data_IF_491181892608
#
_entry.id   IF_491181892608
#
_cell.length_a   1.000
_cell.length_b   1.000
_cell.length_c   1.000
_cell.angle_alpha   90.00
_cell.angle_beta   90.00
_cell.angle_gamma   90.00
#
_symmetry.space_group_name_H-M   'P 1'
#
loop_
_entity.id
_entity.type
_entity.pdbx_description
1 polymer ?
#
# COMPACT_ATOMS: atom_id res chain seq x y z
N UNK A 1 5.08 -27.48 56.48
CA UNK A 1 4.80 -27.72 54.95
C UNK A 1 5.62 -26.74 54.38
N UNK A 2 6.63 -26.90 53.54
CA UNK A 2 7.20 -26.32 52.85
C UNK A 2 7.05 -25.73 51.49
N UNK A 3 6.34 -24.77 51.42
CA UNK A 3 5.98 -24.15 49.59
C UNK A 3 7.61 -24.13 48.69
N UNK A 4 7.28 -25.00 47.95
CA UNK A 4 8.35 -25.31 46.76
C UNK A 4 8.36 -23.80 45.94
N UNK A 5 9.19 -23.17 45.78
CA UNK A 5 9.56 -21.86 44.86
C UNK A 5 9.86 -22.57 43.50
N UNK A 6 9.32 -21.79 42.55
CA UNK A 6 8.99 -21.50 41.23
C UNK A 6 10.66 -21.54 40.72
N UNK A 7 11.19 -22.04 39.75
CA UNK A 7 12.38 -22.17 38.45
C UNK A 7 12.48 -20.10 38.81
N UNK A 8 11.72 -19.88 38.06
CA UNK A 8 11.68 -18.31 38.28
C UNK A 8 11.95 -17.23 39.03
N UNK A 9 11.84 -17.76 40.33
CA UNK A 9 11.99 -16.87 41.92
C UNK A 9 13.45 -17.16 41.78
N UNK A 10 14.23 -18.19 41.63
CA UNK A 10 15.29 -18.45 42.31
C UNK A 10 16.33 -17.58 41.12
N UNK A 11 15.94 -17.80 39.74
CA UNK A 11 16.71 -17.05 38.59
C UNK A 11 16.93 -15.24 39.24
N UNK A 12 15.50 -14.84 39.71
CA UNK A 12 16.09 -13.44 40.10
C UNK A 12 16.67 -13.05 41.44
N UNK A 13 16.29 -13.97 42.04
CA UNK A 13 17.68 -13.85 43.07
C UNK A 13 18.71 -14.50 43.03
N UNK A 14 19.24 -14.90 42.09
CA UNK A 14 20.75 -14.96 41.89
C UNK A 14 21.29 -13.81 41.05
N UNK A 15 20.60 -13.24 40.02
CA UNK A 15 21.01 -11.99 39.34
C UNK A 15 20.99 -10.82 40.29
N UNK A 16 20.72 -11.07 41.82
CA UNK A 16 20.49 -9.59 42.17
C UNK A 16 21.51 -9.57 43.41
N UNK A 17 22.37 -10.95 43.44
CA UNK A 17 23.53 -10.92 44.19
C UNK A 17 24.69 -10.72 43.20
N UNK A 18 24.60 -10.62 42.30
CA UNK A 18 25.74 -10.41 41.10
C UNK A 18 25.97 -8.99 40.68
N UNK A 19 25.13 -8.05 41.64
CA UNK A 19 25.32 -6.76 41.09
C UNK A 19 25.18 -5.81 39.76
N UNK A 20 23.83 -7.15 38.98
CA UNK A 20 24.17 -6.59 37.52
C UNK A 20 22.76 -5.66 37.78
N UNK A 21 23.19 -4.24 37.91
CA UNK A 21 22.04 -3.26 37.53
C UNK A 21 21.76 -3.39 36.39
N UNK A 22 20.28 -4.06 36.11
CA UNK A 22 19.33 -4.21 34.83
C UNK A 22 18.65 -2.76 35.06
N UNK A 23 19.41 -2.09 34.14
CA UNK A 23 19.01 -0.27 34.02
C UNK A 23 17.25 -0.53 33.54
N UNK A 24 16.65 -0.56 33.88
CA UNK A 24 15.06 -0.05 33.82
C UNK A 24 14.85 0.65 33.09
N UNK A 25 14.58 0.23 31.27
CA UNK A 25 13.45 0.55 30.81
C UNK A 25 12.30 0.71 30.84
N UNK A 26 11.76 1.51 31.56
CA UNK A 26 10.51 0.93 31.57
C UNK A 26 9.36 1.06 30.17
N UNK A 27 9.57 -0.49 30.46
CA UNK A 27 8.37 -0.60 28.99
C UNK A 27 7.07 0.86 29.06
N UNK A 28 6.89 1.56 28.41
CA UNK A 28 5.90 2.60 28.50
C UNK A 28 4.42 1.83 27.66
N UNK A 29 3.37 1.81 29.03
CA UNK A 29 1.97 1.43 28.49
C UNK A 29 2.14 1.94 26.98
N UNK A 30 1.22 1.14 25.71
CA UNK A 30 1.10 1.15 24.33
C UNK A 30 0.27 2.57 24.42
N UNK A 31 -1.03 2.60 25.10
CA UNK A 31 -1.67 3.96 25.46
C UNK A 31 -0.30 4.80 25.56
N UNK A 32 0.07 5.11 26.30
CA UNK A 32 0.96 6.18 26.61
C UNK A 32 2.19 6.61 25.54
N UNK A 33 2.68 5.38 24.45
CA UNK A 33 3.02 5.41 22.96
C UNK A 33 2.60 5.80 21.98
N UNK A 34 0.70 5.30 21.50
CA UNK A 34 0.34 6.00 21.15
C UNK A 34 0.18 7.46 21.16
N UNK A 35 -0.30 8.06 22.55
CA UNK A 35 -0.74 9.39 22.78
C UNK A 35 0.93 10.58 22.37
N UNK A 36 2.26 9.66 22.64
CA UNK A 36 3.05 9.89 22.30
C UNK A 36 3.41 10.72 20.89
N UNK A 37 2.88 9.44 20.09
CA UNK A 37 2.79 9.77 18.78
C UNK A 37 2.18 10.58 18.22
N UNK A 38 1.10 11.03 18.75
CA UNK A 38 -0.69 11.49 18.24
C UNK A 38 -0.29 12.87 18.45
N UNK A 39 -0.46 13.70 17.18
CA UNK A 39 -0.56 15.23 16.85
C UNK A 39 -1.98 15.67 16.54
N UNK A 40 -2.53 14.74 16.29
CA UNK A 40 -4.00 15.22 16.38
C UNK A 40 -4.93 13.58 15.95
N UNK A 41 -6.37 14.29 16.12
CA UNK A 41 -6.94 12.52 15.98
C UNK A 41 -8.25 13.28 15.17
N UNK A 42 -8.62 12.09 13.97
CA UNK A 42 -9.73 12.26 13.66
C UNK A 42 -10.67 10.88 13.82
N UNK A 43 -12.13 10.93 14.19
CA UNK A 43 -12.97 9.92 14.25
C UNK A 43 -13.83 10.12 13.54
N UNK A 44 -14.67 11.55 13.35
CA UNK A 44 -15.95 11.44 12.03
C UNK A 44 -15.48 13.14 11.57
N UNK A 45 -15.73 12.98 10.49
CA UNK A 45 -16.17 14.18 9.42
C UNK A 45 -17.09 15.66 9.90
N UNK A 46 -17.79 15.31 11.13
CA UNK A 46 -19.19 15.83 11.29
C UNK A 46 -18.39 17.24 12.73
N UNK A 47 -17.22 16.35 13.32
CA UNK A 47 -16.67 17.01 13.89
C UNK A 47 -15.42 17.88 13.85
N UNK A 48 -14.81 18.99 13.16
CA UNK A 48 -13.84 19.52 13.25
C UNK A 48 -13.14 19.84 12.00
N UNK A 49 -11.63 19.76 11.65
CA UNK A 49 -11.61 19.75 10.36
C UNK A 49 -11.23 18.81 9.71
N UNK A 50 -11.33 18.49 8.38
CA UNK A 50 -11.58 17.05 7.26
C UNK A 50 -9.94 16.69 7.10
N UNK A 51 -10.32 15.30 7.01
CA UNK A 51 -8.94 14.53 6.90
C UNK A 51 -7.37 14.91 6.48
N UNK A 52 -8.29 15.56 5.01
CA UNK A 52 -6.67 15.96 4.71
C UNK A 52 -6.41 17.28 5.38
N UNK A 53 -7.26 17.90 5.53
CA UNK A 53 -6.59 19.06 6.26
C UNK A 53 -5.55 19.11 7.42
N UNK A 54 -6.16 17.87 8.26
CA UNK A 54 -5.06 17.74 9.68
C UNK A 54 -4.08 16.47 8.84
N UNK A 55 -3.75 16.08 7.71
CA UNK A 55 -2.69 15.53 6.99
C UNK A 55 -1.83 16.59 6.35
N UNK A 56 -2.04 17.24 5.88
CA UNK A 56 -1.03 18.24 5.44
C UNK A 56 -0.96 19.09 6.29
N UNK A 57 -1.74 19.33 7.63
CA UNK A 57 -0.95 20.59 8.78
C UNK A 57 0.20 19.54 9.31
N UNK A 58 0.20 17.80 9.66
CA UNK A 58 0.67 17.18 10.11
C UNK A 58 2.19 17.17 8.85
N UNK A 59 1.98 17.37 7.56
CA UNK A 59 3.00 17.10 7.11
C UNK A 59 4.09 18.39 6.40
N UNK A 60 3.06 19.70 6.43
CA UNK A 60 3.99 20.68 6.87
C UNK A 60 4.67 20.60 8.16
N UNK A 61 3.96 20.50 9.75
CA UNK A 61 5.20 20.30 10.87
C UNK A 61 5.84 19.32 10.60
N UNK A 62 5.39 18.09 10.56
CA UNK A 62 6.65 17.30 10.04
C UNK A 62 7.79 17.26 9.33
N UNK A 63 7.83 19.07 8.09
CA UNK A 63 8.95 18.76 7.39
C UNK A 63 9.68 19.75 7.95
N UNK A 64 9.61 20.76 9.22
CA UNK A 64 10.25 21.41 10.03
C UNK A 64 10.84 20.60 10.95
N UNK A 65 10.50 19.59 12.03
CA UNK A 65 10.95 18.86 12.52
C UNK A 65 11.34 17.46 12.25
N UNK A 66 11.31 16.83 11.19
CA UNK A 66 11.78 15.48 11.00
C UNK A 66 12.78 15.44 9.78
N UNK A 67 14.42 15.82 10.20
CA UNK A 67 15.38 15.65 8.96
C UNK A 67 15.19 15.01 7.69
N UNK A 68 14.77 13.41 8.15
CA UNK A 68 14.73 12.39 6.93
C UNK A 68 13.19 12.55 6.30
N UNK A 69 12.26 13.27 6.82
CA UNK A 69 11.10 13.54 5.78
C UNK A 69 11.49 14.81 4.86
N UNK A 70 12.18 16.09 5.81
CA UNK A 70 12.55 16.98 4.79
C UNK A 70 13.55 16.68 3.22
N UNK A 71 14.30 15.49 3.93
CA UNK A 71 15.30 15.40 2.78
C UNK A 71 14.32 14.31 1.70
N UNK A 72 13.50 13.40 1.92
CA UNK A 72 12.69 13.03 1.14
C UNK A 72 12.17 13.69 0.22
N UNK A 73 10.97 14.50 1.08
CA UNK A 73 10.41 15.72 -0.07
C UNK A 73 11.48 16.47 -0.58
N UNK A 74 12.63 17.22 -0.27
CA UNK A 74 13.65 17.90 -1.24
C UNK A 74 14.05 17.19 -1.89
N UNK A 75 14.38 15.76 -2.07
CA UNK A 75 14.46 14.89 -3.01
C UNK A 75 13.45 14.84 -4.28
N UNK A 76 12.33 14.91 -4.41
CA UNK A 76 11.39 15.33 -5.26
C UNK A 76 11.60 16.08 -6.28
N UNK A 77 12.47 16.94 -5.88
CA UNK A 77 13.06 18.20 -6.78
C UNK A 77 14.36 17.68 -7.99
N UNK A 78 14.39 16.75 -7.70
CA UNK A 78 15.88 16.02 -8.60
C UNK A 78 15.16 14.65 -9.58
N UNK A 79 14.19 14.71 -9.14
CA UNK A 79 13.26 12.96 -10.15
C UNK A 79 13.43 13.81 -11.54
N UNK A 80 13.50 12.83 -12.35
CA UNK A 80 13.20 12.82 -13.80
C UNK A 80 12.59 12.23 -14.39
N UNK A 81 11.41 12.77 -15.28
CA UNK A 81 10.29 12.08 -16.03
C UNK A 81 10.76 12.22 -17.41
N UNK A 82 9.93 10.89 -18.01
CA UNK A 82 9.65 11.14 -19.22
C UNK A 82 8.58 10.40 -19.25
N UNK A 83 7.70 9.95 -20.51
CA UNK A 83 7.10 9.42 -21.36
C UNK A 83 7.15 8.49 -22.18
N UNK A 84 6.51 7.15 -22.07
CA UNK A 84 7.19 6.32 -23.07
C UNK A 84 5.22 5.57 -23.77
N UNK A 85 5.47 5.91 -24.94
CA UNK A 85 4.13 5.57 -25.54
C UNK A 85 4.19 4.12 -25.86
N UNK A 86 3.12 3.27 -25.22
CA UNK A 86 3.15 1.60 -25.57
C UNK A 86 1.79 1.52 -26.41
N UNK A 87 1.42 0.45 -27.00
CA UNK A 87 0.24 -0.06 -27.92
C UNK A 87 -1.10 0.08 -27.01
N UNK A 88 -1.30 1.28 -27.20
CA UNK A 88 -2.81 1.65 -26.68
C UNK A 88 -2.96 2.60 -25.10
N UNK A 89 -1.78 2.43 -24.58
CA UNK A 89 -1.27 2.87 -23.60
C UNK A 89 0.11 3.87 -23.38
N UNK A 90 -0.14 5.22 -22.33
CA UNK A 90 1.50 5.74 -22.41
C UNK A 90 1.73 5.04 -20.63
N UNK A 91 3.08 4.98 -20.41
CA UNK A 91 3.64 5.17 -19.26
C UNK A 91 4.36 6.39 -18.59
N UNK A 92 4.51 6.45 -17.89
CA UNK A 92 5.52 7.58 -17.48
C UNK A 92 6.81 6.86 -16.27
N UNK A 93 8.00 7.15 -16.92
CA UNK A 93 8.92 6.54 -16.38
C UNK A 93 9.60 8.16 -15.33
N UNK A 94 9.86 7.37 -13.95
CA UNK A 94 10.23 8.09 -12.94
C UNK A 94 11.69 7.74 -12.53
N UNK A 95 12.86 8.46 -13.01
CA UNK A 95 14.08 8.19 -12.22
C UNK A 95 14.83 8.62 -10.66
N UNK A 96 13.74 8.09 -10.15
CA UNK A 96 14.46 8.43 -8.48
C UNK A 96 15.00 7.14 -7.86
N UNK A 97 16.66 7.83 -7.57
CA UNK A 97 17.57 7.03 -6.63
C UNK A 97 17.65 7.01 -5.17
N UNK A 98 17.06 7.62 -4.63
CA UNK A 98 15.89 7.49 -3.22
C UNK A 98 15.18 6.24 -2.77
N UNK A 99 14.92 5.42 -4.20
CA UNK A 99 14.39 4.46 -3.99
C UNK A 99 14.65 2.92 -4.30
N UNK A 100 15.81 3.31 -4.33
CA UNK A 100 17.09 1.87 -4.72
C UNK A 100 16.91 0.80 -3.48
N UNK A 101 17.00 1.06 -1.97
CA UNK A 101 16.90 0.38 -1.00
C UNK A 101 15.43 -0.25 -1.19
N UNK A 102 14.41 0.67 -1.27
CA UNK A 102 12.96 0.20 -1.42
C UNK A 102 12.86 -1.13 -2.28
N UNK A 103 13.29 -0.38 -3.91
CA UNK A 103 13.37 -1.43 -4.92
C UNK A 103 14.05 -2.93 -4.57
N UNK A 104 15.14 -2.73 -4.11
CA UNK A 104 16.09 -4.11 -3.82
C UNK A 104 15.85 -4.96 -2.67
N UNK A 105 14.46 -4.09 -1.67
CA UNK A 105 14.32 -5.21 -0.67
C UNK A 105 13.57 -6.36 -1.00
N UNK A 106 14.05 -7.59 -0.02
CA UNK A 106 13.87 -9.03 -0.35
C UNK A 106 12.82 -8.88 0.58
N UNK A 107 11.77 -8.97 0.04
CA UNK A 107 10.63 -9.45 0.90
C UNK A 107 10.06 -11.10 0.94
N UNK A 108 10.87 -11.62 0.18
CA UNK A 108 10.80 -12.89 -0.08
C UNK A 108 11.89 -13.53 1.62
N UNK A 109 12.68 -13.43 1.61
CA UNK A 109 13.51 -13.81 2.83
C UNK A 109 13.50 -13.52 4.30
N UNK A 110 12.79 -12.30 4.24
CA UNK A 110 12.44 -12.08 5.94
C UNK A 110 12.20 -12.77 6.77
N UNK A 111 12.96 -13.65 7.70
CA UNK A 111 11.87 -14.51 8.50
C UNK A 111 11.59 -13.02 9.74
N UNK A 112 10.37 -12.67 9.58
CA UNK A 112 9.43 -11.87 10.43
C UNK A 112 9.65 -11.68 11.48
N UNK A 113 10.06 -12.87 11.90
CA UNK A 113 10.48 -12.81 13.41
C UNK A 113 11.89 -11.97 13.45
N UNK A 114 13.06 -12.02 12.69
CA UNK A 114 14.00 -10.86 13.41
C UNK A 114 14.22 -9.20 12.43
N UNK A 115 13.29 -9.24 11.39
CA UNK A 115 13.21 -7.48 11.48
C UNK A 115 12.43 -6.92 12.27
N UNK A 116 12.64 -6.22 12.98
CA UNK A 116 12.28 -4.87 13.96
C UNK A 116 11.25 -4.09 12.35
N UNK A 117 9.44 -4.16 12.61
CA UNK A 117 8.68 -3.50 11.96
C UNK A 117 9.18 -1.97 12.19
N UNK A 118 9.24 -1.36 10.95
CA UNK A 118 9.04 -0.02 10.99
C UNK A 118 7.63 0.68 11.04
N UNK A 119 6.65 0.53 10.70
CA UNK A 119 5.44 0.66 11.16
C UNK A 119 5.45 0.40 12.64
N UNK A 120 5.70 -0.43 13.40
CA UNK A 120 5.16 -0.59 14.73
C UNK A 120 5.52 0.46 15.51
N UNK A 121 5.12 1.52 16.37
CA UNK A 121 4.71 2.18 17.31
C UNK A 121 6.20 2.24 18.04
N UNK A 122 6.72 1.88 18.46
CA UNK A 122 8.15 1.71 19.70
C UNK A 122 9.10 1.73 18.54
N UNK A 123 9.27 1.28 17.06
CA UNK A 123 10.11 1.87 16.28
C UNK A 123 9.93 2.58 15.61
N UNK A 124 8.90 4.22 15.23
CA UNK A 124 8.75 4.41 14.69
C UNK A 124 9.97 5.71 15.52
N UNK A 125 10.71 6.48 14.67
CA UNK A 125 11.53 7.50 15.05
C UNK A 125 11.00 8.91 15.78
N UNK A 126 11.54 9.28 16.55
CA UNK A 126 11.17 9.82 18.03
C UNK A 126 10.56 11.64 17.30
N UNK A 127 11.12 11.35 16.36
CA UNK A 127 10.55 13.15 15.60
C UNK A 127 9.36 12.44 15.00
N UNK A 128 8.60 11.43 14.79
CA UNK A 128 7.87 10.64 13.30
C UNK A 128 6.69 10.75 14.54
N UNK A 129 5.23 11.68 14.11
CA UNK A 129 4.14 11.98 14.78
C UNK A 129 3.45 11.58 13.68
N UNK A 130 2.45 11.56 14.15
CA UNK A 130 1.01 10.94 13.28
C UNK A 130 -0.64 11.39 13.26
N UNK A 131 -1.68 11.47 12.42
CA UNK A 131 -2.62 11.48 13.12
C UNK A 131 -3.11 10.28 13.20
N UNK A 132 -3.75 10.43 14.69
CA UNK A 132 -4.46 9.07 14.91
C UNK A 132 -6.39 9.10 14.47
N UNK A 133 -5.99 8.32 13.58
CA UNK A 133 -7.62 7.61 12.81
C UNK A 133 -8.57 6.56 13.36
N UNK A 134 -9.64 7.11 14.02
CA UNK A 134 -10.65 6.38 14.36
C UNK A 134 -10.32 5.29 15.47
N UNK A 135 -9.00 5.83 16.38
CA UNK A 135 -8.73 5.15 17.54
C UNK A 135 -7.80 3.92 16.78
N UNK A 136 -7.57 3.45 15.98
CA UNK A 136 -7.29 1.82 15.03
C UNK A 136 -6.14 2.30 14.11
N UNK A 137 -5.56 3.02 14.11
CA UNK A 137 -4.62 3.47 12.96
C UNK A 137 -3.76 4.84 12.63
N UNK A 138 -2.63 4.75 12.77
CA UNK A 138 -2.18 6.49 12.83
C UNK A 138 -1.44 6.52 11.44
N UNK A 139 -1.90 7.88 10.82
CA UNK A 139 -1.40 8.43 9.49
C UNK A 139 -0.11 8.92 9.96
N UNK A 140 0.71 8.36 8.71
CA UNK A 140 2.09 9.32 8.97
C UNK A 140 2.81 9.52 7.97
N UNK A 141 3.58 11.15 7.97
CA UNK A 141 4.32 11.28 6.83
C UNK A 141 5.27 9.87 6.31
N UNK A 142 5.20 9.39 4.83
CA UNK A 142 6.24 8.79 4.37
C UNK A 142 7.30 9.59 4.32
N UNK A 143 8.49 9.11 4.78
CA UNK A 143 9.68 9.74 4.79
C UNK A 143 10.43 9.33 3.15
N UNK A 144 10.14 8.58 2.87
CA UNK A 144 10.39 8.58 0.78
C UNK A 144 9.23 8.52 0.01
N UNK A 145 8.91 9.74 0.11
CA UNK A 145 7.59 10.13 -0.76
C UNK A 145 7.82 9.87 -2.63
N UNK A 146 6.82 9.68 -3.11
CA UNK A 146 7.02 9.55 -4.93
C UNK A 146 5.82 11.04 -5.00
N UNK A 147 5.03 11.62 -3.90
CA UNK A 147 4.10 12.50 -4.16
C UNK A 147 4.57 13.42 -3.42
N UNK A 148 4.24 14.60 -3.76
CA UNK A 148 4.23 15.89 -2.77
C UNK A 148 3.44 15.66 -1.32
N UNK A 149 2.82 15.38 -1.37
CA UNK A 149 1.88 14.84 -0.08
C UNK A 149 1.45 13.05 -0.25
N UNK A 150 2.41 12.57 0.83
CA UNK A 150 2.55 10.85 0.41
C UNK A 150 2.06 10.61 2.29
N UNK A 151 0.75 9.73 2.62
CA UNK A 151 0.48 9.11 3.54
C UNK A 151 0.98 7.62 3.68
N UNK A 152 1.77 7.07 4.82
CA UNK A 152 1.13 5.66 5.14
C UNK A 152 -0.10 5.70 6.17
N UNK A 153 -1.26 5.37 5.91
CA UNK A 153 -2.08 4.58 7.28
C UNK A 153 -1.62 3.36 7.71
N UNK A 154 -0.67 3.73 8.89
CA UNK A 154 -0.46 2.20 9.49
C UNK A 154 -1.93 1.83 10.94
N UNK A 155 -1.78 0.58 10.85
CA UNK A 155 -2.65 0.04 11.62
C UNK A 155 -1.74 -0.10 12.97
N UNK A 156 -2.87 0.07 14.40
CA UNK A 156 -1.90 0.48 15.80
C UNK A 156 -0.83 -0.92 15.95
N UNK A 157 -1.71 -1.92 16.02
CA UNK A 157 -0.91 -3.26 16.29
C UNK A 157 -0.32 -3.72 15.03
N UNK A 158 0.59 -4.90 15.55
CA UNK A 158 1.02 -5.53 14.24
C UNK A 158 -0.10 -6.73 13.78
N UNK A 159 0.17 -6.40 12.86
CA UNK A 159 -1.22 -7.50 11.75
C UNK A 159 -0.58 -7.38 10.53
N UNK A 160 -0.88 -8.67 9.57
CA UNK A 160 -0.31 -9.20 8.31
C UNK A 160 -1.11 -8.35 7.49
N UNK A 161 -0.24 -7.74 6.40
CA UNK A 161 -0.80 -7.20 5.09
C UNK A 161 -1.63 -7.69 4.59
N UNK A 162 -2.84 -7.62 4.76
CA UNK A 162 -4.33 -8.04 4.00
C UNK A 162 -5.64 -7.29 3.89
N UNK A 163 -6.20 -7.40 2.59
CA UNK A 163 -7.01 -6.37 2.70
C UNK A 163 -8.97 -7.20 2.82
N UNK A 164 -8.48 -8.33 2.90
CA UNK A 164 -10.28 -9.18 2.68
C UNK A 164 -10.68 -8.98 3.74
N UNK A 165 -10.53 -8.74 5.13
CA UNK A 165 -11.63 -8.60 5.95
C UNK A 165 -11.21 -6.41 6.29
N UNK A 166 -10.70 -5.92 5.67
CA UNK A 166 -10.25 -4.72 5.49
C UNK A 166 -10.88 -3.35 4.49
N UNK A 167 -11.28 -4.21 3.83
CA UNK A 167 -12.15 -3.24 2.29
C UNK A 167 -13.03 -2.34 2.73
N UNK A 168 -13.92 -2.74 4.09
CA UNK A 168 -14.98 -1.35 5.03
C UNK A 168 -13.87 -0.39 5.33
N UNK A 169 -12.83 -0.59 5.88
CA UNK A 169 -11.94 0.49 6.34
C UNK A 169 -11.12 0.85 4.68
N UNK A 170 -10.85 0.40 4.00
CA UNK A 170 -10.26 1.17 2.67
C UNK A 170 -11.53 2.04 2.08
N UNK A 171 -13.14 1.85 2.20
CA UNK A 171 -14.01 2.47 1.43
C UNK A 171 -13.85 3.84 2.37
N UNK A 172 -14.18 3.47 3.73
CA UNK A 172 -14.06 4.57 4.88
C UNK A 172 -13.17 5.62 4.70
N UNK A 173 -12.00 4.98 4.50
CA UNK A 173 -10.48 6.08 4.24
C UNK A 173 -10.85 6.89 3.06
N UNK A 174 -11.46 6.51 2.16
CA UNK A 174 -12.09 7.11 0.90
C UNK A 174 -12.96 8.16 0.98
N UNK A 175 -14.04 7.79 1.78
CA UNK A 175 -14.89 8.97 2.42
C UNK A 175 -14.39 9.87 2.74
N UNK A 176 -13.52 9.17 4.16
CA UNK A 176 -13.17 10.69 5.02
C UNK A 176 -12.41 11.49 4.07
N UNK A 177 -10.99 10.85 3.36
CA UNK A 177 -10.11 11.93 2.68
C UNK A 177 -11.29 13.05 1.54
N UNK A 178 -12.05 11.89 0.80
CA UNK A 178 -13.07 12.65 0.04
C UNK A 178 -12.58 12.66 -1.21
N UNK A 179 -12.91 13.88 -1.98
CA UNK A 179 -12.61 14.22 -3.55
C UNK A 179 -11.38 14.78 -3.46
N UNK A 180 -10.35 14.02 -4.91
CA UNK A 180 -9.58 14.92 -4.70
C UNK A 180 -7.89 13.85 -3.64
N UNK A 181 -8.49 12.94 -3.32
CA UNK A 181 -7.31 12.19 -3.04
C UNK A 181 -7.99 10.49 -3.47
N UNK A 182 -6.85 9.60 -2.99
CA UNK A 182 -6.48 8.33 -3.71
C UNK A 182 -6.25 7.60 -2.74
N UNK A 183 -6.78 6.74 -2.25
CA UNK A 183 -6.39 6.09 -1.33
C UNK A 183 -5.95 4.66 -1.84
N UNK A 184 -4.72 3.72 -1.20
CA UNK A 184 -4.33 2.20 -1.88
C UNK A 184 -3.25 1.50 -1.32
N UNK A 185 -3.34 0.01 -1.63
CA UNK A 185 -3.27 -0.78 -0.92
C UNK A 185 -2.05 -1.80 -2.12
N UNK A 186 -1.04 -2.31 -1.06
CA UNK A 186 -0.05 -3.04 -1.75
C UNK A 186 -0.28 -4.21 -1.10
N UNK A 187 -0.92 -5.42 -1.95
CA UNK A 187 -0.62 -6.51 -1.34
C UNK A 187 0.81 -7.15 -0.98
N UNK A 188 0.81 -8.26 0.23
CA UNK A 188 2.18 -8.42 0.79
C UNK A 188 3.23 -8.88 0.00
N UNK A 189 2.74 -9.69 -1.31
CA UNK A 189 4.00 -10.33 -2.46
C UNK A 189 3.61 -9.37 -3.86
N UNK A 190 3.15 -8.18 -3.61
CA UNK A 190 3.31 -7.46 -4.65
C UNK A 190 3.50 -6.39 -4.40
N UNK A 191 4.43 -5.56 -3.71
CA UNK A 191 5.35 -4.08 -3.71
C UNK A 191 4.66 -3.66 -2.52
N UNK A 192 4.15 -4.30 -1.01
CA UNK A 192 4.48 -3.92 0.06
C UNK A 192 5.65 -3.74 0.88
N UNK A 193 6.04 -2.40 1.20
CA UNK A 193 7.38 -2.14 1.81
C UNK A 193 7.27 -2.81 3.47
N UNK A 194 5.91 -2.95 3.58
CA UNK A 194 5.63 -3.66 5.10
C UNK A 194 4.94 -4.77 5.22
N UNK A 195 5.26 -6.05 4.54
CA UNK A 195 4.49 -7.34 4.31
C UNK A 195 3.78 -7.54 5.41
N UNK A 196 4.00 -7.71 6.17
CA UNK A 196 3.94 -8.48 7.88
C UNK A 196 3.33 -7.35 8.37
N UNK A 197 2.64 -5.93 8.02
CA UNK A 197 2.10 -4.90 9.05
C UNK A 197 1.30 -4.00 8.43
N UNK A 198 -0.28 -4.33 8.14
CA UNK A 198 -1.47 -3.52 7.84
C UNK A 198 -1.15 -2.41 7.65
N UNK A 199 -1.24 -1.77 6.17
CA UNK A 199 -1.44 -0.72 6.28
C UNK A 199 -1.91 -0.30 4.49
N UNK A 200 -2.39 1.17 4.42
CA UNK A 200 -2.71 2.06 3.38
C UNK A 200 -2.20 2.78 2.50
N UNK A 201 -1.91 3.44 1.64
CA UNK A 201 -1.46 4.60 1.66
C UNK A 201 -2.16 5.48 1.33
N UNK A 202 -1.93 7.09 1.10
CA UNK A 202 -3.00 8.35 0.92
C UNK A 202 -2.00 8.90 -0.04
N UNK A 203 -2.60 9.64 -1.08
CA UNK A 203 -1.58 10.43 -2.05
C UNK A 203 -3.04 11.44 -2.97
N UNK A 204 -3.07 12.58 -3.10
CA UNK A 204 -3.95 13.59 -4.03
C UNK A 204 -3.85 13.12 -5.28
N UNK A 205 -5.23 12.64 -5.43
CA UNK A 205 -5.34 12.33 -6.68
C UNK A 205 -5.34 13.10 -8.09
N UNK A 206 -4.96 12.40 -9.66
CA UNK A 206 -4.68 13.36 -10.43
C UNK A 206 -3.20 12.55 -10.93
N UNK A 207 -2.63 11.92 -10.16
CA UNK A 207 -0.92 11.74 -10.04
C UNK A 207 -1.32 10.75 -11.37
N UNK A 208 -1.45 9.60 -11.26
CA UNK A 208 -1.32 8.24 -11.80
C UNK A 208 -2.04 8.38 -13.52
N UNK A 209 -1.54 8.07 -14.36
CA UNK A 209 -2.21 7.64 -15.51
C UNK A 209 -3.35 7.26 -15.43
N UNK A 210 -3.78 6.00 -15.21
CA UNK A 210 -4.51 5.07 -15.04
C UNK A 210 -5.88 5.82 -14.62
N UNK A 211 -6.03 6.57 -13.76
CA UNK A 211 -6.83 7.72 -13.00
C UNK A 211 -7.39 8.30 -14.17
N UNK A 212 -7.22 8.56 -15.30
CA UNK A 212 -8.01 9.32 -16.60
C UNK A 212 -8.30 8.19 -17.80
N UNK A 213 -6.98 6.77 -17.95
CA UNK A 213 -7.08 5.59 -18.40
C UNK A 213 -8.26 5.02 -18.32
N UNK A 214 -8.65 4.53 -17.30
CA UNK A 214 -10.29 4.16 -17.06
C UNK A 214 -11.51 5.32 -17.06
N UNK A 215 -11.15 6.29 -17.21
CA UNK A 215 -12.65 7.37 -17.55
C UNK A 215 -12.54 6.99 -19.13
N UNK A 216 -12.46 6.29 -20.37
CA UNK A 216 -12.63 6.51 -21.56
C UNK A 216 -13.42 5.39 -21.45
N UNK A 217 -14.84 5.75 -21.48
CA UNK A 217 -15.83 4.80 -22.00
C UNK A 217 -15.60 3.89 -22.80
N UNK A 218 -14.78 4.35 -24.45
CA UNK A 218 -14.48 3.20 -25.38
C UNK A 218 -13.96 2.31 -25.06
N UNK A 219 -12.96 1.89 -24.12
CA UNK A 219 -12.52 0.98 -23.50
C UNK A 219 -12.83 -0.57 -22.51
N UNK A 220 -14.13 -0.20 -22.43
CA UNK A 220 -14.58 -1.54 -21.56
C UNK A 220 -15.80 -1.54 -21.88
N UNK A 221 -16.44 -3.01 -21.64
CA UNK A 221 -18.19 -3.52 -21.33
C UNK A 221 -18.68 -3.30 -20.07
N UNK A 222 -19.73 -2.76 -19.68
CA UNK A 222 -19.80 -3.14 -18.15
C UNK A 222 -20.85 -4.24 -18.00
N UNK A 223 -20.55 -5.06 -16.55
CA UNK A 223 -21.43 -5.34 -16.22
C UNK A 223 -21.83 -5.34 -14.41
N UNK A 224 -23.27 -5.37 -14.40
CA UNK A 224 -24.00 -5.44 -13.04
C UNK A 224 -23.62 -6.41 -11.93
N UNK A 225 -23.14 -6.09 -10.91
CA UNK A 225 -23.39 -7.34 -9.73
C UNK A 225 -23.84 -6.45 -8.33
N UNK A 226 -25.25 -7.29 -8.39
CA UNK A 226 -25.54 -6.87 -6.74
C UNK A 226 -25.24 -5.07 -6.63
N UNK A 227 -25.67 -4.54 -7.73
CA UNK A 227 -25.62 -2.65 -7.40
C UNK A 227 -24.58 -2.07 -8.02
N UNK A 228 -23.57 -3.14 -8.16
CA UNK A 228 -22.28 -2.34 -8.39
C UNK A 228 -21.86 -2.57 -9.98
N UNK A 229 -21.31 -1.56 -10.49
CA UNK A 229 -21.10 -1.71 -12.08
C UNK A 229 -19.43 -2.37 -11.73
N UNK A 230 -19.04 -3.08 -12.89
CA UNK A 230 -17.66 -3.90 -12.91
C UNK A 230 -17.42 -3.74 -14.74
N UNK A 231 -16.64 -3.28 -14.92
CA UNK A 231 -15.72 -3.08 -15.83
C UNK A 231 -14.36 -3.47 -15.75
N UNK A 232 -14.05 -3.90 -17.15
CA UNK A 232 -12.58 -3.69 -17.63
C UNK A 232 -11.85 -3.35 -18.83
N UNK A 233 -11.09 -1.88 -18.57
CA UNK A 233 -10.49 -1.56 -19.11
C UNK A 233 -9.78 -1.82 -20.46
N UNK A 234 -9.68 -2.05 -21.60
CA UNK A 234 -9.03 -2.81 -22.78
C UNK A 234 -7.44 -1.69 -23.29
N UNK A 235 -7.07 -2.61 -23.58
CA UNK A 235 -5.76 -2.10 -24.33
C UNK A 235 -4.69 -1.39 -23.32
N UNK A 236 -4.62 -1.51 -21.84
CA UNK A 236 -3.55 -1.06 -20.85
C UNK A 236 -2.44 -1.53 -20.44
N UNK A 237 -2.03 -2.43 -21.42
CA UNK A 237 -0.85 -3.45 -20.94
C UNK A 237 -0.77 -4.37 -20.14
N UNK A 238 -1.55 -3.99 -18.88
CA UNK A 238 -2.05 -4.93 -17.68
C UNK A 238 -3.72 -5.35 -17.70
N UNK A 239 -4.13 -6.23 -16.44
CA UNK A 239 -5.31 -6.68 -16.23
C UNK A 239 -5.54 -5.65 -15.32
N UNK A 240 -6.72 -4.84 -15.45
CA UNK A 240 -7.27 -3.97 -14.71
C UNK A 240 -8.59 -4.73 -14.12
N UNK A 241 -9.37 -4.63 -13.11
CA UNK A 241 -10.81 -4.52 -12.74
C UNK A 241 -11.54 -3.34 -12.04
N UNK A 242 -12.18 -2.65 -12.52
CA UNK A 242 -12.86 -1.44 -12.20
C UNK A 242 -14.35 -1.35 -11.16
N UNK A 243 -14.48 -1.17 -10.52
CA UNK A 243 -15.68 -1.20 -9.10
C UNK A 243 -16.24 -0.15 -9.18
N UNK A 244 -17.62 0.33 -9.31
CA UNK A 244 -18.32 1.57 -8.94
C UNK A 244 -19.62 1.17 -8.48
N UNK A 245 -19.68 1.82 -7.43
CA UNK A 245 -20.98 2.10 -6.87
C UNK A 245 -21.56 3.24 -5.59
N UNK A 246 -22.37 3.37 -5.00
CA UNK A 246 -22.74 4.37 -4.30
C UNK A 246 -23.33 3.90 -2.55
N UNK A 247 -23.67 2.56 -2.75
CA UNK A 247 -23.74 1.77 -1.62
C UNK A 247 -22.31 0.70 -1.06
N UNK A 248 -21.33 1.45 0.10
CA UNK A 248 -20.48 0.76 0.40
C UNK A 248 -20.36 -0.75 1.02
N UNK A 249 -21.52 -0.97 1.38
CA UNK A 249 -21.79 -2.40 1.95
C UNK A 249 -22.16 -3.61 0.58
N UNK A 250 -22.47 -3.37 -0.77
CA UNK A 250 -22.75 -3.66 -1.91
C UNK A 250 -21.31 -3.84 -2.46
N UNK A 251 -20.39 -2.63 -2.83
CA UNK A 251 -19.03 -2.64 -2.88
C UNK A 251 -17.97 -3.29 -2.26
N UNK A 252 -18.25 -3.76 -0.70
CA UNK A 252 -17.20 -4.82 0.37
C UNK A 252 -17.27 -6.04 -0.10
N UNK A 253 -19.11 -6.32 -0.69
CA UNK A 253 -19.83 -7.72 -0.29
C UNK A 253 -19.20 -8.27 -2.10
N UNK A 254 -19.07 -7.54 -2.87
CA UNK A 254 -18.73 -7.62 -4.64
C UNK A 254 -17.07 -7.90 -4.45
N UNK A 255 -16.14 -6.87 -3.82
CA UNK A 255 -14.82 -7.30 -3.64
C UNK A 255 -14.50 -8.46 -3.12
N UNK A 256 -15.21 -8.91 -2.17
CA UNK A 256 -14.96 -10.28 -1.14
C UNK A 256 -15.12 -10.95 -2.46
N UNK A 257 -16.55 -11.66 -3.24
CA UNK A 257 -16.72 -12.27 -4.29
C UNK A 257 -15.39 -12.18 -5.04
N UNK A 258 -15.19 -11.04 -5.75
CA UNK A 258 -14.02 -11.31 -6.52
C UNK A 258 -12.48 -11.72 -6.04
N UNK A 259 -12.37 -11.63 -4.54
CA UNK A 259 -10.91 -12.19 -4.22
C UNK A 259 -11.24 -13.67 -3.96
N UNK A 260 -12.15 -14.17 -3.67
CA UNK A 260 -13.01 -15.59 -3.35
C UNK A 260 -12.82 -15.97 -4.58
N UNK A 261 -13.53 -15.61 -5.75
CA UNK A 261 -13.04 -16.29 -6.92
C UNK A 261 -11.90 -16.29 -7.88
N UNK A 262 -10.89 -15.19 -7.46
CA UNK A 262 -9.38 -15.09 -7.74
C UNK A 262 -8.93 -16.56 -6.50
N UNK A 263 -8.99 -16.69 -5.66
CA UNK A 263 -8.87 -17.89 -4.84
C UNK A 263 -8.95 -19.14 -4.93
N UNK A 264 -10.57 -18.88 -5.56
CA UNK A 264 -10.85 -20.38 -6.19
C UNK A 264 -9.98 -20.89 -7.32
N UNK A 265 -10.36 -19.96 -8.57
CA UNK A 265 -9.37 -19.94 -9.94
C UNK A 265 -7.97 -20.60 -9.23
N UNK A 266 -7.22 -19.57 -9.03
CA UNK A 266 -6.01 -19.67 -8.37
C UNK A 266 -5.57 -21.09 -7.57
N UNK A 267 -6.15 -21.50 -6.86
CA UNK A 267 -6.32 -22.56 -5.68
C UNK A 267 -5.68 -21.90 -4.64
N UNK A 268 -5.70 -20.88 -4.29
CA UNK A 268 -4.89 -20.58 -3.30
C UNK A 268 -5.68 -20.56 -1.95
N UNK A 269 -5.10 -20.48 -0.73
CA UNK A 269 -5.66 -20.64 0.44
C UNK A 269 -5.07 -18.93 1.05
N UNK A 270 -4.00 -18.75 0.86
CA UNK A 270 -4.11 -16.99 0.91
C UNK A 270 -4.86 -15.93 0.18
N UNK A 271 -4.53 -14.71 0.36
CA UNK A 271 -5.03 -13.72 -0.55
C UNK A 271 -4.31 -13.54 -1.79
N UNK A 272 -5.27 -13.30 -2.69
CA UNK A 272 -4.57 -13.32 -3.75
C UNK A 272 -3.66 -12.14 -4.32
N UNK A 273 -2.48 -11.69 -5.32
CA UNK A 273 -1.81 -11.22 -5.17
C UNK A 273 -2.16 -9.95 -5.89
N UNK A 274 -2.65 -8.73 -5.18
CA UNK A 274 -3.38 -7.76 -5.90
C UNK A 274 -2.87 -6.50 -5.58
N UNK A 275 -2.91 -5.39 -6.48
CA UNK A 275 -2.84 -4.05 -5.84
C UNK A 275 -4.48 -3.57 -5.77
N UNK A 276 -4.29 -2.55 -5.51
CA UNK A 276 -5.88 -1.34 -5.54
C UNK A 276 -5.65 -0.03 -4.85
N UNK A 277 -6.29 0.39 -6.15
CA UNK A 277 -6.41 2.41 -5.90
C UNK A 277 -7.91 2.31 -5.63
N UNK A 278 -8.29 3.46 -5.02
CA UNK A 278 -9.56 3.57 -4.73
C UNK A 278 -9.76 5.42 -4.78
N UNK A 279 -11.20 5.50 -4.95
CA UNK A 279 -11.44 6.91 -5.17
C UNK A 279 -12.76 7.17 -4.50
N UNK A 280 -12.79 8.19 -4.07
CA UNK A 280 -14.40 8.73 -3.22
C UNK A 280 -14.74 10.17 -4.55
N UNK A 281 -16.01 10.43 -4.98
CA UNK A 281 -16.72 11.20 -5.91
C UNK A 281 -18.11 11.72 -5.40
N UNK A 282 -18.82 12.51 -4.63
CA UNK A 282 -20.06 12.69 -4.52
C UNK A 282 -20.62 11.43 -3.37
N UNK A 283 -21.20 10.75 -3.68
CA UNK A 283 -21.98 9.35 -3.11
C UNK A 283 -20.90 8.23 -3.65
N UNK A 284 -20.10 8.07 -4.83
CA UNK A 284 -19.55 6.75 -5.17
C UNK A 284 -18.12 6.60 -4.78
N UNK A 285 -17.93 5.59 -4.96
CA UNK A 285 -16.53 4.64 -4.78
C UNK A 285 -15.89 4.32 -5.99
N UNK A 286 -15.17 4.94 -6.29
CA UNK A 286 -14.61 3.45 -7.47
C UNK A 286 -13.12 2.59 -6.84
N UNK A 287 -12.83 1.51 -7.35
CA UNK A 287 -11.74 0.96 -6.49
C UNK A 287 -11.50 0.69 -8.43
N UNK A 288 -9.96 0.48 -8.31
CA UNK A 288 -8.95 0.04 -9.33
C UNK A 288 -8.37 -0.66 -8.43
N UNK A 289 -8.55 -2.03 -9.08
CA UNK A 289 -7.81 -3.55 -9.17
C UNK A 289 -6.97 -3.98 -10.02
N UNK A 290 -5.76 -4.16 -9.50
CA UNK A 290 -4.34 -4.72 -10.29
C UNK A 290 -4.12 -6.32 -10.03
N UNK A 291 -4.93 -7.55 -10.49
CA UNK A 291 -4.20 -8.13 -10.21
C UNK A 291 -3.44 -8.97 -10.67
N UNK A 292 -2.22 -9.51 -9.85
CA UNK A 292 -1.09 -9.69 -10.36
C UNK A 292 -0.47 -11.11 -9.91
N UNK A 293 0.37 -12.02 -10.69
CA UNK A 293 0.97 -12.95 -11.13
C UNK A 293 2.45 -12.81 -10.16
N UNK A 294 3.07 -11.78 -10.57
CA UNK A 294 4.38 -12.06 -9.90
C UNK A 294 4.54 -10.83 -9.22
N UNK A 295 5.25 -10.46 -8.61
CA UNK A 295 5.99 -9.49 -7.76
C UNK A 295 6.87 -8.41 -9.12
N UNK A 296 8.07 -9.15 -9.45
CA UNK A 296 8.96 -8.53 -10.27
C UNK A 296 9.11 -9.50 -11.49
N UNK A 297 9.34 -8.59 -12.63
CA UNK A 297 9.53 -9.00 -13.86
C UNK A 297 11.19 -9.62 -14.11
N UNK A 298 10.93 -10.88 -14.95
CA UNK A 298 12.43 -11.94 -14.84
C UNK A 298 13.51 -11.06 -15.40
N UNK A 299 13.14 -10.02 -16.01
CA UNK A 299 14.17 -8.69 -16.06
C UNK A 299 15.22 -8.30 -14.52
N UNK A 300 14.49 -8.23 -13.81
CA UNK A 300 14.83 -7.86 -12.47
C UNK A 300 15.72 -8.87 -11.56
N UNK A 301 16.00 -10.27 -11.81
CA UNK A 301 16.86 -11.28 -11.56
C UNK A 301 17.53 -11.48 -12.64
N UNK A 302 18.19 -10.80 -13.44
CA UNK A 302 18.77 -11.20 -14.80
C UNK A 302 20.43 -10.27 -13.76
N UNK A 303 21.74 -10.37 -14.69
CA UNK A 303 22.75 -9.89 -14.33
C UNK A 303 23.44 -8.83 -15.27
N UNK A 304 24.53 -8.07 -14.90
CA UNK A 304 24.71 -6.74 -15.99
C UNK A 304 24.11 -6.21 -16.46
N UNK A 305 24.16 -5.67 -17.74
CA UNK A 305 23.41 -4.38 -18.79
C UNK A 305 21.67 -5.18 -19.09
N UNK A 306 21.80 -6.49 -18.91
CA UNK A 306 20.33 -6.86 -19.05
C UNK A 306 19.26 -7.10 -17.73
N UNK A 307 19.48 -6.66 -16.75
CA UNK A 307 19.05 -6.32 -15.07
C UNK A 307 18.60 -5.24 -15.40
N UNK A 308 17.35 -4.98 -15.20
CA UNK A 308 16.67 -4.15 -15.01
C UNK A 308 16.32 -3.97 -13.75
N UNK A 309 15.99 -2.94 -12.51
CA UNK A 309 15.65 -2.57 -11.53
C UNK A 309 14.44 -2.05 -11.16
N UNK A 310 13.29 -2.81 -11.20
CA UNK A 310 11.86 -2.59 -11.48
C UNK A 310 11.20 -3.11 -10.01
N UNK A 311 10.25 -3.00 -9.49
CA UNK A 311 9.67 -3.73 -8.45
C UNK A 311 8.40 -2.88 -8.30
N UNK A 312 7.31 -3.28 -9.17
CA UNK A 312 6.20 -3.04 -9.31
C UNK A 312 5.11 -3.50 -8.75
N UNK A 313 4.64 -1.85 -7.65
CA UNK A 313 3.82 -1.84 -6.69
C UNK A 313 2.37 -1.12 -7.25
N UNK A 314 1.76 -0.93 -6.70
CA UNK A 314 0.35 0.05 -6.87
C UNK A 314 0.78 1.35 -7.99
N UNK A 315 1.72 1.75 -7.54
CA UNK A 315 1.71 3.23 -8.27
C UNK A 315 2.57 3.02 -9.93
N UNK A 316 3.56 1.80 -9.71
CA UNK A 316 3.66 1.24 -11.22
C UNK A 316 3.00 1.11 -12.06
N UNK A 317 2.20 0.17 -11.25
CA UNK A 317 0.81 -0.41 -12.04
C UNK A 317 -0.46 0.72 -12.50
N UNK A 318 -0.29 1.68 -11.69
CA UNK A 318 -0.86 2.61 -11.68
C UNK A 318 -0.27 4.06 -13.05
N UNK A 319 0.85 3.83 -13.08
CA UNK A 319 1.35 4.01 -15.09
C UNK A 319 2.55 5.36 -14.66
N UNK A 320 3.27 5.09 -13.52
CA UNK A 320 4.01 5.37 -12.65
C UNK A 320 5.60 4.88 -13.03
N UNK A 321 6.17 3.94 -13.62
CA UNK A 321 7.20 3.10 -13.42
C UNK A 321 8.61 3.31 -12.83
N UNK A 322 8.71 3.25 -11.74
CA UNK A 322 10.04 4.32 -10.78
C UNK A 322 11.33 3.13 -10.90
N UNK A 323 11.96 4.04 -11.61
CA UNK A 323 13.26 3.60 -12.07
C UNK A 323 14.39 3.40 -10.99
N UNK A 324 14.99 3.39 -10.01
CA UNK A 324 15.81 4.04 -9.46
C UNK A 324 17.49 4.01 -9.53
N UNK A 325 17.60 3.09 -10.91
CA UNK A 325 18.86 2.77 -11.65
C UNK A 325 18.74 4.07 -12.97
N UNK A 326 19.68 4.85 -13.03
CA UNK A 326 19.89 5.59 -14.00
C UNK A 326 19.85 4.91 -15.61
N UNK A 327 20.91 3.69 -15.76
CA UNK A 327 20.78 3.32 -17.06
C UNK A 327 18.82 2.32 -17.07
N UNK A 328 18.97 2.30 -16.21
CA UNK A 328 17.27 1.53 -16.75
C UNK A 328 16.48 2.73 -17.13
N UNK A 329 16.08 3.70 -16.19
CA UNK A 329 15.52 4.88 -16.85
C UNK A 329 15.85 5.17 -18.24
N UNK A 330 16.66 5.56 -18.18
CA UNK A 330 17.45 5.95 -19.79
C UNK A 330 17.19 4.62 -21.35
N UNK A 331 17.47 3.62 -20.70
CA UNK A 331 17.67 2.40 -22.03
C UNK A 331 15.55 1.90 -21.99
N UNK A 332 15.14 1.74 -20.75
CA UNK A 332 13.49 1.28 -20.80
C UNK A 332 12.88 1.93 -22.32
N UNK A 333 12.60 1.22 -23.33
CA UNK A 333 11.32 1.55 -24.13
C UNK A 333 9.79 1.07 -24.16
N UNK A 334 9.19 1.35 -25.18
CA UNK A 334 7.75 0.73 -25.01
C UNK A 334 7.83 -0.75 -24.98
N UNK A 335 8.63 -1.58 -25.41
CA UNK A 335 8.49 -3.14 -25.51
C UNK A 335 9.01 -3.75 -24.22
N UNK A 336 9.69 -2.92 -23.52
CA UNK A 336 10.93 -3.38 -22.16
C UNK A 336 9.12 -3.38 -21.04
N UNK A 337 8.99 -2.36 -21.63
CA UNK A 337 7.77 -1.91 -20.76
C UNK A 337 6.29 -2.23 -20.65
N UNK A 338 5.91 -3.24 -22.09
CA UNK A 338 4.87 -3.60 -22.55
C UNK A 338 5.31 -5.45 -21.48
N UNK A 339 6.12 -5.56 -21.75
CA UNK A 339 6.93 -6.73 -21.12
C UNK A 339 7.06 -7.22 -19.81
N UNK A 340 7.49 -6.02 -19.39
CA UNK A 340 7.11 -5.30 -17.84
C UNK A 340 6.02 -6.30 -16.96
N UNK A 341 5.05 -5.13 -17.60
CA UNK A 341 3.68 -5.48 -17.15
C UNK A 341 2.98 -6.74 -17.45
N UNK A 342 3.12 -6.90 -19.14
CA UNK A 342 2.41 -8.42 -19.33
C UNK A 342 3.15 -9.63 -18.49
N UNK A 343 4.67 -9.51 -17.95
CA UNK A 343 5.05 -11.18 -16.99
C UNK A 343 4.28 -10.36 -15.58
N UNK A 344 4.20 -8.88 -15.12
CA UNK A 344 3.48 -8.99 -13.34
C UNK A 344 2.38 -9.19 -13.70
N UNK A 345 1.03 -9.12 -14.41
CA UNK A 345 0.06 -8.95 -14.06
C UNK A 345 -0.52 -10.41 -14.42
N UNK A 346 -1.60 -10.79 -14.21
CA UNK A 346 -2.36 -12.03 -13.83
C UNK A 346 -2.96 -12.19 -15.56
N UNK A 347 -2.74 -13.44 -15.78
CA UNK A 347 -3.36 -13.48 -17.28
C UNK A 347 -4.84 -13.39 -17.39
N UNK A 348 -5.39 -12.83 -19.00
CA UNK A 348 -6.45 -12.64 -19.22
C UNK A 348 -7.33 -13.85 -19.24
N UNK A 349 -6.91 -14.78 -19.09
CA UNK A 349 -8.13 -15.90 -19.19
C UNK A 349 -8.79 -16.71 -17.71
N UNK A 350 -7.52 -16.31 -16.66
CA UNK A 350 -7.57 -16.53 -15.83
C UNK A 350 -8.45 -15.53 -15.20
N UNK A 351 -8.27 -14.49 -14.79
CA UNK A 351 -9.20 -12.78 -14.76
C UNK A 351 -10.48 -13.42 -15.46
N UNK A 352 -10.59 -13.53 -16.20
CA UNK A 352 -12.03 -14.04 -17.20
C UNK A 352 -12.89 -14.84 -16.40
N UNK A 353 -12.23 -16.04 -16.31
CA UNK A 353 -12.94 -17.41 -14.75
C UNK A 353 -13.39 -16.45 -13.65
N UNK A 354 -12.36 -15.77 -13.42
CA UNK A 354 -12.81 -15.47 -11.78
C UNK A 354 -13.76 -14.47 -11.89
N UNK A 355 -14.10 -13.51 -12.75
CA UNK A 355 -15.45 -12.74 -13.05
C UNK A 355 -16.45 -13.59 -13.74
N UNK A 356 -16.43 -14.47 -14.30
CA UNK A 356 -17.40 -15.45 -15.02
C UNK A 356 -18.30 -15.97 -13.53
N UNK A 357 -17.20 -16.53 -12.91
CA UNK A 357 -17.42 -16.86 -11.22
C UNK A 357 -18.38 -16.05 -10.74
N UNK A 358 -17.51 -14.93 -10.40
CA UNK A 358 -18.35 -13.79 -9.82
C UNK A 358 -19.98 -13.53 -9.88
N UNK A 359 -20.12 -13.51 -10.96
CA UNK A 359 -21.41 -13.31 -11.38
C UNK A 359 -22.30 -14.22 -11.76
N UNK A 360 -21.87 -15.78 -11.07
CA UNK A 360 -23.10 -16.42 -10.60
C UNK A 360 -22.84 -16.45 -8.92
N UNK A 361 -22.34 -16.05 -8.47
CA UNK A 361 -22.76 -15.84 -6.69
C UNK A 361 -24.00 -14.99 -6.84
N UNK A 362 -25.04 -15.28 -6.20
CA UNK A 362 -26.23 -14.97 -5.71
C UNK A 362 -25.95 -14.16 -4.22
N UNK A 363 -25.86 -13.08 -3.97
CA UNK A 363 -25.20 -11.70 -3.09
C UNK A 363 -26.38 -11.78 -2.52
#
# INVERSE_FOLDING_TARGET
MGVRRTPLQETIKVKRAMGIDIARGQKMDGESVVKEKTCATFDNAERGKRLPELCLELLSEQKKNWPDLRRGCESLKDIRERDVSCRGFSVRLQHNPERIKNTLADVAQTNANERRCFLCLEHLPQSQKGVLYRSEYLILCNPRPIFPAHFTVSHLEHRPQAIAEQIHTLLRLLADFGSGWTVFYNGPKCGASAPDHLHFQAAPSGQMLIEREICEEKRFTPSWISGVLLYRPRDLGREVVVMEGDDPVAMERVFEGLLNALKRVLSLDEEPMINVAGFHEGEKWRLVIFPRRKHRPDSFFKEGDTRVVVSPGLIDMGGILITPVEKDFERLNATAVERIYAEVSLEPMILNEAIERLGKIKF
#
